data_IF_761980000477
#
_entry.id   IF_761980000477
#
_cell.length_a   1.000
_cell.length_b   1.000
_cell.length_c   1.000
_cell.angle_alpha   90.00
_cell.angle_beta   90.00
_cell.angle_gamma   90.00
#
_symmetry.space_group_name_H-M   'P 1'
#
loop_
_entity.id
_entity.type
_entity.pdbx_description
1 polymer ?
#
# COMPACT_ATOMS: atom_id res chain seq x y z
N UNK A 1 49.80 40.37 20.32
CA UNK A 1 48.80 39.86 20.20
C UNK A 1 49.10 38.06 19.40
N UNK A 2 49.01 37.80 20.12
CA UNK A 2 48.82 36.06 19.91
C UNK A 2 47.69 35.89 18.99
N UNK A 3 47.07 35.23 17.87
CA UNK A 3 46.16 34.38 17.24
C UNK A 3 45.55 33.29 17.75
N UNK A 4 44.81 33.27 18.62
CA UNK A 4 43.57 32.01 18.91
C UNK A 4 43.18 30.98 17.21
N UNK A 5 43.78 30.16 16.93
CA UNK A 5 43.02 29.55 15.95
C UNK A 5 42.13 28.56 16.74
N UNK A 6 40.69 28.44 16.49
CA UNK A 6 39.31 27.85 16.89
C UNK A 6 39.59 26.50 16.04
N UNK A 7 39.90 25.27 16.83
CA UNK A 7 39.86 24.43 15.76
C UNK A 7 37.87 24.30 15.64
N UNK A 8 37.17 24.06 14.94
CA UNK A 8 36.10 23.42 14.88
C UNK A 8 35.81 22.11 15.00
N UNK A 9 35.71 21.45 15.36
CA UNK A 9 34.77 19.70 15.23
C UNK A 9 33.46 19.80 14.45
N UNK A 10 34.03 19.13 13.35
CA UNK A 10 32.63 18.89 12.30
C UNK A 10 31.82 17.29 12.99
N UNK A 11 30.76 17.62 13.72
CA UNK A 11 30.12 16.55 14.32
C UNK A 11 29.90 15.79 12.94
N UNK A 12 30.04 14.63 12.97
CA UNK A 12 29.07 13.68 11.78
C UNK A 12 28.50 13.23 12.92
N UNK A 13 27.32 13.83 11.76
CA UNK A 13 25.47 13.44 11.61
C UNK A 13 25.43 11.92 11.09
N UNK A 14 25.08 11.01 12.16
CA UNK A 14 24.76 10.16 11.59
C UNK A 14 23.66 9.78 11.31
N UNK A 15 23.11 9.43 9.90
CA UNK A 15 22.30 9.64 9.16
C UNK A 15 22.13 7.82 9.54
N UNK A 16 20.58 7.62 9.42
CA UNK A 16 20.27 6.13 9.79
C UNK A 16 20.30 5.31 8.49
N UNK A 17 21.20 4.66 8.43
CA UNK A 17 21.94 3.36 7.73
C UNK A 17 20.32 3.50 6.82
N UNK A 18 20.73 3.48 5.31
CA UNK A 18 18.77 3.57 4.75
C UNK A 18 18.61 1.99 4.68
N UNK A 19 17.77 1.52 4.57
CA UNK A 19 17.54 0.75 4.18
C UNK A 19 17.16 0.71 3.09
N UNK A 20 18.05 -0.36 2.32
CA UNK A 20 17.69 -0.07 0.50
C UNK A 20 17.42 -1.48 0.30
N UNK A 21 15.79 -1.38 -0.99
CA UNK A 21 15.34 -2.40 -1.28
C UNK A 21 16.22 -3.12 -2.36
N UNK A 22 16.40 -4.25 -1.94
CA UNK A 22 17.04 -5.02 -2.81
C UNK A 22 16.79 -4.81 -4.17
N UNK A 23 17.15 -5.18 -5.36
CA UNK A 23 16.94 -4.89 -6.65
C UNK A 23 16.20 -6.24 -7.12
N UNK A 24 14.95 -6.56 -7.82
CA UNK A 24 14.44 -7.39 -7.87
C UNK A 24 13.45 -7.18 -9.14
N UNK A 25 13.02 -8.36 -10.09
CA UNK A 25 12.22 -8.24 -11.22
C UNK A 25 10.89 -8.51 -10.49
N UNK A 26 9.68 -8.06 -11.46
CA UNK A 26 8.30 -8.31 -10.99
C UNK A 26 8.20 -9.71 -10.94
N UNK A 27 7.66 -10.11 -9.78
CA UNK A 27 7.21 -11.73 -9.41
C UNK A 27 8.62 -12.43 -8.04
N UNK A 28 9.74 -11.38 -8.51
CA UNK A 28 10.69 -11.91 -7.70
C UNK A 28 10.06 -12.32 -6.11
N UNK A 29 11.31 -13.18 -5.28
CA UNK A 29 10.67 -13.16 -4.22
C UNK A 29 12.06 -12.28 -3.16
N UNK A 30 11.79 -11.08 -2.54
CA UNK A 30 12.78 -10.31 -1.57
C UNK A 30 12.43 -10.55 -0.31
N UNK A 31 13.45 -10.55 0.10
CA UNK A 31 14.18 -10.09 1.21
C UNK A 31 14.54 -8.50 2.03
N UNK A 32 13.37 -8.05 2.55
CA UNK A 32 13.50 -6.76 2.77
C UNK A 32 13.20 -6.27 4.32
N UNK A 33 14.12 -6.32 5.19
CA UNK A 33 14.36 -6.34 6.84
C UNK A 33 15.57 -5.22 7.13
N UNK A 34 15.09 -4.16 7.74
CA UNK A 34 13.98 -3.89 8.52
C UNK A 34 12.93 -2.59 8.08
N UNK A 35 11.70 -3.17 8.33
CA UNK A 35 10.77 -2.30 7.47
C UNK A 35 10.00 -1.86 8.87
N UNK A 36 8.99 -0.93 8.56
CA UNK A 36 8.44 -0.13 9.46
C UNK A 36 6.67 -0.08 9.62
N UNK A 37 5.89 0.08 10.77
CA UNK A 37 5.01 0.10 10.38
C UNK A 37 4.64 1.55 11.39
N UNK A 38 3.79 2.47 11.34
CA UNK A 38 3.01 3.34 11.64
C UNK A 38 1.70 3.14 12.27
N UNK A 39 1.65 3.22 13.48
CA UNK A 39 -0.08 3.10 13.68
C UNK A 39 0.04 1.78 14.96
N UNK A 40 -0.96 0.64 14.97
CA UNK A 40 -1.12 -0.51 15.47
C UNK A 40 -1.16 -1.42 14.55
N UNK A 41 -0.57 -2.52 15.47
CA UNK A 41 -0.31 -3.88 14.91
C UNK A 41 -1.39 -5.02 15.18
N UNK A 42 -2.53 -4.04 16.11
CA UNK A 42 -3.58 -5.15 16.10
C UNK A 42 -4.70 -5.34 15.30
N UNK A 43 -5.34 -6.86 15.09
CA UNK A 43 -5.95 -7.11 14.00
C UNK A 43 -7.42 -6.70 14.68
N UNK A 44 -7.55 -6.61 15.52
CA UNK A 44 -9.09 -6.39 16.10
C UNK A 44 -9.35 -5.01 15.46
N UNK A 45 -9.71 -4.53 14.66
CA UNK A 45 -9.85 -3.01 14.35
C UNK A 45 -11.75 -3.20 14.50
N UNK A 46 -12.00 -2.29 15.41
CA UNK A 46 -14.30 -2.24 15.47
C UNK A 46 -14.04 -1.30 14.27
N UNK A 47 -12.76 -0.69 13.53
CA UNK A 47 -13.78 0.17 12.23
C UNK A 47 -13.33 -0.41 10.68
N UNK A 48 -13.98 -0.70 9.85
CA UNK A 48 -13.52 -0.84 8.38
C UNK A 48 -12.08 -0.50 7.96
N UNK A 49 -11.40 -1.57 7.57
CA UNK A 49 -10.45 -1.43 6.76
C UNK A 49 -10.31 0.03 5.72
N UNK A 50 -9.50 0.80 5.65
CA UNK A 50 -9.52 1.70 4.66
C UNK A 50 -9.00 1.72 3.84
N UNK A 51 -7.47 0.82 4.31
CA UNK A 51 -6.29 1.12 3.39
C UNK A 51 -6.79 0.30 1.81
N UNK A 52 -5.66 0.37 1.21
CA UNK A 52 -5.60 -0.64 -0.04
C UNK A 52 -4.96 -1.69 -0.12
N UNK A 53 -4.61 -2.53 0.85
CA UNK A 53 -3.86 -3.83 1.27
C UNK A 53 -4.77 -4.01 1.58
N UNK A 54 -6.00 -4.00 2.07
CA UNK A 54 -7.19 -4.87 2.39
C UNK A 54 -6.48 -4.90 4.58
N UNK A 55 -6.95 -6.56 4.92
CA UNK A 55 -6.33 -7.15 6.66
C UNK A 55 -4.85 -6.87 6.73
N UNK A 56 -3.67 -6.53 5.63
CA UNK A 56 -2.38 -6.50 5.99
C UNK A 56 -2.21 -5.07 6.63
N UNK A 57 -0.87 -5.57 7.29
CA UNK A 57 0.40 -4.17 8.06
C UNK A 57 0.95 -3.57 7.26
N UNK A 58 0.31 -2.55 6.76
CA UNK A 58 0.95 -1.40 5.56
C UNK A 58 2.63 -1.41 6.45
N UNK A 59 3.89 -1.33 5.10
CA UNK A 59 5.32 -1.27 5.81
C UNK A 59 5.53 -0.34 4.53
N UNK A 60 7.00 0.32 5.36
CA UNK A 60 7.92 1.26 4.76
C UNK A 60 9.18 1.28 4.97
N UNK A 61 10.10 1.42 4.35
CA UNK A 61 11.76 1.70 4.64
C UNK A 61 11.89 3.13 5.18
N UNK A 62 10.51 3.91 5.03
CA UNK A 62 10.60 5.84 5.36
C UNK A 62 9.70 6.25 6.48
N UNK A 63 9.50 5.53 7.54
CA UNK A 63 9.27 5.75 8.53
C UNK A 63 7.97 7.02 8.80
N UNK A 64 9.32 8.18 8.73
CA UNK A 64 8.84 9.76 9.34
C UNK A 64 8.24 9.98 7.83
N UNK A 65 7.80 9.33 6.84
CA UNK A 65 7.64 9.97 5.58
C UNK A 65 5.83 9.32 5.55
N UNK A 66 5.74 8.19 5.88
CA UNK A 66 4.99 7.14 6.36
C UNK A 66 3.83 8.05 7.48
N UNK A 67 4.53 8.50 8.45
CA UNK A 67 3.43 9.05 9.94
C UNK A 67 3.52 10.59 8.95
N UNK A 68 3.75 11.24 8.33
CA UNK A 68 3.42 12.59 7.69
C UNK A 68 2.11 12.36 6.62
N UNK A 69 2.05 11.31 6.09
CA UNK A 69 0.98 10.86 5.06
C UNK A 69 -0.20 10.44 6.17
N UNK A 70 -0.26 9.60 6.79
CA UNK A 70 -0.94 8.98 8.03
C UNK A 70 -1.74 10.49 8.91
N UNK A 71 -0.63 12.29 8.77
CA UNK A 71 -1.55 12.65 9.68
C UNK A 71 -1.91 13.65 8.84
N UNK A 72 -1.49 13.76 7.48
CA UNK A 72 -1.83 14.81 6.34
C UNK A 72 -3.20 14.43 6.03
N UNK A 73 -3.47 13.11 5.71
CA UNK A 73 -4.68 12.35 5.62
C UNK A 73 -5.88 12.21 6.29
N UNK A 74 -6.05 13.31 7.64
CA UNK A 74 -6.79 13.19 8.55
C UNK A 74 -7.48 11.73 9.30
N UNK A 75 -6.78 11.01 8.86
CA UNK A 75 -7.18 9.80 9.59
C UNK A 75 -6.74 9.30 10.78
N UNK A 76 -5.80 10.15 11.59
CA UNK A 76 -5.03 10.13 12.96
C UNK A 76 -4.26 11.19 13.70
N UNK A 77 -4.79 12.14 12.91
CA UNK A 77 -4.75 13.22 13.77
C UNK A 77 -4.52 13.85 15.08
N UNK A 78 -5.29 12.54 15.42
CA UNK A 78 -5.43 12.73 17.35
C UNK A 78 -5.13 11.60 18.17
N UNK A 79 -4.63 10.46 17.44
CA UNK A 79 -3.77 9.60 18.21
C UNK A 79 -2.76 9.58 18.01
N UNK A 80 -2.16 8.93 19.52
CA UNK A 80 -0.75 8.20 19.75
C UNK A 80 -0.14 7.49 18.39
N UNK A 81 0.43 7.81 18.09
CA UNK A 81 0.76 6.70 16.82
C UNK A 81 2.32 5.87 17.32
N UNK A 82 2.71 4.79 17.23
CA UNK A 82 3.16 4.16 17.64
C UNK A 82 4.22 3.65 15.94
N UNK A 83 5.30 3.87 16.31
CA UNK A 83 6.48 3.41 14.94
C UNK A 83 7.18 2.02 15.38
N UNK A 84 6.70 1.17 15.05
CA UNK A 84 7.75 -0.09 15.23
C UNK A 84 8.34 0.03 14.18
N UNK A 85 9.76 -0.97 14.58
CA UNK A 85 10.54 -1.74 13.73
C UNK A 85 10.15 -3.21 13.81
N UNK A 86 10.26 -3.62 12.17
CA UNK A 86 9.36 -5.34 11.84
C UNK A 86 11.21 -5.38 11.54
N UNK A 87 11.87 -6.46 12.28
CA UNK A 87 12.71 -7.42 11.80
C UNK A 87 12.91 -8.85 11.02
N UNK A 88 12.61 -9.30 10.02
CA UNK A 88 12.64 -10.96 9.72
C UNK A 88 13.51 -10.86 8.40
N UNK A 89 15.22 -11.39 8.55
CA UNK A 89 15.86 -11.82 7.96
C UNK A 89 15.98 -12.70 7.07
N UNK A 90 14.58 -13.69 7.25
CA UNK A 90 14.21 -14.84 6.53
C UNK A 90 12.60 -14.58 5.65
N UNK A 91 12.61 -13.09 5.73
CA UNK A 91 11.21 -12.69 4.69
C UNK A 91 11.03 -13.23 3.55
N UNK A 92 10.32 -14.04 3.03
CA UNK A 92 10.10 -13.89 1.71
C UNK A 92 8.80 -13.02 1.31
N UNK A 93 9.18 -11.90 0.39
CA UNK A 93 7.97 -11.01 0.40
C UNK A 93 7.72 -11.18 -1.52
N UNK A 94 6.71 -10.94 -1.84
CA UNK A 94 6.81 -11.09 -2.85
C UNK A 94 6.83 -9.42 -3.92
N UNK A 95 7.26 -9.42 -4.51
CA UNK A 95 7.80 -7.98 -5.20
C UNK A 95 7.51 -7.84 -6.80
N UNK A 96 6.46 -6.76 -6.39
CA UNK A 96 5.67 -5.94 -7.63
C UNK A 96 6.39 -4.71 -8.14
N UNK A 97 7.01 -4.96 -9.49
CA UNK A 97 6.84 -3.63 -10.38
C UNK A 97 5.79 -3.53 -10.48
N UNK A 98 5.32 -1.72 -10.15
CA UNK A 98 3.89 -1.38 -10.83
C UNK A 98 3.68 -1.02 -12.35
N UNK A 99 4.77 -1.13 -13.05
CA UNK A 99 5.06 -1.15 -14.63
C UNK A 99 4.93 -2.03 -15.52
N UNK A 100 4.89 -3.67 -14.95
CA UNK A 100 4.49 -4.59 -15.04
C UNK A 100 3.08 -5.18 -15.36
N UNK A 101 2.65 -5.68 -15.95
CA UNK A 101 1.38 -6.55 -16.18
C UNK A 101 0.84 -6.94 -15.13
N UNK A 102 -0.13 -7.26 -14.22
CA UNK A 102 0.05 -8.24 -13.04
C UNK A 102 -1.27 -9.31 -13.79
N UNK A 103 -0.80 -10.03 -14.73
CA UNK A 103 -1.51 -11.49 -15.74
C UNK A 103 -1.46 -12.60 -14.83
N UNK A 104 -0.61 -12.59 -14.13
CA UNK A 104 -0.51 -13.94 -13.65
C UNK A 104 -1.30 -13.68 -11.84
N UNK A 105 -1.54 -12.87 -11.21
CA UNK A 105 -1.95 -13.01 -9.85
C UNK A 105 -3.48 -12.56 -10.44
N UNK A 106 -4.19 -12.20 -11.63
CA UNK A 106 -5.15 -11.82 -12.40
C UNK A 106 -5.70 -12.72 -12.93
N UNK A 107 -5.20 -13.53 -13.31
CA UNK A 107 -5.46 -15.20 -14.33
C UNK A 107 -5.65 -15.73 -12.90
N UNK A 108 -4.60 -16.11 -11.70
CA UNK A 108 -5.08 -17.01 -10.66
C UNK A 108 -6.48 -16.87 -10.10
N UNK A 109 -6.40 -15.22 -9.53
CA UNK A 109 -7.71 -14.78 -8.96
C UNK A 109 -9.10 -14.79 -9.56
N UNK A 110 -9.01 -15.25 -10.86
CA UNK A 110 -10.14 -15.48 -11.61
C UNK A 110 -10.13 -16.88 -11.49
N UNK A 111 -9.01 -17.90 -11.45
CA UNK A 111 -9.30 -19.33 -11.28
C UNK A 111 -9.91 -19.69 -10.39
N UNK A 112 -9.10 -18.78 -9.07
CA UNK A 112 -9.51 -19.27 -7.44
C UNK A 112 -11.14 -18.51 -6.77
N UNK A 113 -11.84 -17.78 -7.97
CA UNK A 113 -13.04 -17.07 -7.92
C UNK A 113 -12.99 -15.88 -6.78
N UNK A 114 -11.42 -15.61 -6.72
CA UNK A 114 -11.60 -14.19 -5.89
C UNK A 114 -12.13 -13.12 -6.92
N UNK A 115 -11.86 -12.72 -8.13
CA UNK A 115 -12.32 -11.87 -9.32
C UNK A 115 -13.24 -12.51 -10.24
N UNK A 116 -13.49 -11.47 -11.11
CA UNK A 116 -14.55 -12.28 -12.26
C UNK A 116 -13.98 -10.57 -12.78
N UNK A 117 -13.57 -10.85 -14.61
CA UNK A 117 -13.98 -9.52 -15.70
C UNK A 117 -15.33 -9.44 -15.87
N UNK A 118 -15.89 -8.28 -16.08
CA UNK A 118 -16.82 -7.97 -16.39
C UNK A 118 -17.03 -6.48 -17.47
N UNK A 119 -18.21 -6.21 -18.43
CA UNK A 119 -17.22 -5.12 -19.04
C UNK A 119 -17.69 -4.30 -18.08
N UNK A 120 -17.09 -2.86 -18.17
CA UNK A 120 -17.34 -1.59 -17.76
C UNK A 120 -16.85 -0.24 -18.51
N UNK A 121 -15.93 0.72 -17.75
CA UNK A 121 -15.76 1.88 -18.58
C UNK A 121 -14.73 2.43 -17.26
N UNK A 122 -13.48 2.82 -18.21
CA UNK A 122 -13.06 3.76 -17.70
C UNK A 122 -12.71 5.20 -17.87
N UNK A 123 -12.74 5.84 -16.58
CA UNK A 123 -13.19 7.37 -17.06
C UNK A 123 -11.80 7.75 -16.51
N UNK A 124 -10.92 8.57 -17.68
CA UNK A 124 -9.48 9.15 -17.26
C UNK A 124 -9.92 10.53 -17.87
N UNK A 125 -8.61 11.37 -16.38
CA UNK A 125 -8.50 12.54 -16.37
C UNK A 125 -7.47 13.22 -16.00
N UNK A 126 -7.03 14.55 -16.32
CA UNK A 126 -6.20 15.10 -15.49
C UNK A 126 -6.44 15.42 -14.02
N UNK A 127 -5.06 14.92 -13.50
CA UNK A 127 -4.93 15.50 -11.86
C UNK A 127 -3.77 16.25 -11.64
N UNK A 128 -4.20 17.27 -10.56
CA UNK A 128 -2.95 18.54 -10.38
C UNK A 128 -1.77 17.96 -9.82
N UNK A 129 -1.73 16.48 -8.97
CA UNK A 129 -0.75 16.16 -8.23
C UNK A 129 -0.35 14.68 -9.11
N UNK A 130 -0.77 13.90 -9.66
CA UNK A 130 -0.40 12.72 -10.23
C UNK A 130 0.00 12.63 -12.27
N UNK A 131 -0.79 13.94 -12.69
CA UNK A 131 -0.73 14.48 -14.03
C UNK A 131 -1.84 13.69 -14.70
N UNK A 132 -1.94 12.31 -14.82
CA UNK A 132 -2.84 11.52 -15.71
C UNK A 132 -3.85 10.47 -14.70
N UNK A 133 -4.67 10.47 -14.36
CA UNK A 133 -5.39 9.05 -13.13
C UNK A 133 -6.27 8.81 -14.09
N UNK A 134 -6.93 7.27 -13.07
CA UNK A 134 -8.25 7.14 -13.98
C UNK A 134 -9.13 6.68 -13.00
N UNK A 135 -10.50 6.22 -13.20
CA UNK A 135 -11.13 5.46 -12.64
C UNK A 135 -11.89 4.39 -13.21
N UNK A 136 -12.42 3.57 -12.66
CA UNK A 136 -13.05 2.29 -13.43
C UNK A 136 -14.86 2.34 -12.53
N UNK A 137 -15.37 2.20 -13.41
CA UNK A 137 -16.94 2.10 -13.47
C UNK A 137 -17.44 0.57 -14.20
N UNK A 138 -18.67 -0.11 -13.45
CA UNK A 138 -19.59 -1.36 -14.16
C UNK A 138 -20.65 -0.45 -14.71
N UNK A 139 -21.08 0.84 -14.46
CA UNK A 139 -22.28 1.32 -14.96
C UNK A 139 -21.83 2.29 -15.52
N UNK A 140 -22.53 2.75 -16.77
CA UNK A 140 -22.28 3.46 -17.80
C UNK A 140 -22.25 5.21 -16.88
N UNK A 141 -23.75 5.35 -16.35
CA UNK A 141 -24.33 6.63 -16.37
C UNK A 141 -23.40 6.97 -15.12
N UNK A 142 -22.96 6.46 -14.21
CA UNK A 142 -21.69 6.78 -13.29
C UNK A 142 -20.72 7.07 -13.96
N UNK A 143 -19.83 6.44 -14.86
CA UNK A 143 -19.00 7.02 -15.54
C UNK A 143 -18.80 8.05 -15.91
N UNK A 144 -20.11 8.59 -16.97
CA UNK A 144 -20.57 9.71 -17.38
C UNK A 144 -20.68 10.73 -16.27
N UNK A 145 -21.12 10.68 -15.39
CA UNK A 145 -21.05 11.64 -14.25
C UNK A 145 -20.15 11.89 -13.94
N UNK A 146 -18.64 10.89 -13.78
CA UNK A 146 -17.67 11.61 -13.04
C UNK A 146 -16.83 11.93 -13.84
N UNK A 147 -16.63 11.65 -15.66
CA UNK A 147 -16.23 12.28 -16.47
C UNK A 147 -16.26 13.56 -16.60
N UNK A 148 -18.07 13.91 -16.51
CA UNK A 148 -18.06 15.36 -16.63
C UNK A 148 -17.43 16.15 -15.28
N UNK A 149 -17.75 15.77 -14.98
CA UNK A 149 -17.32 16.42 -13.23
C UNK A 149 -16.16 16.48 -13.04
N UNK A 150 -15.02 16.15 -13.82
CA UNK A 150 -13.62 15.91 -13.96
C UNK A 150 -12.89 16.48 -14.94
N UNK A 151 -13.68 16.42 -15.95
CA UNK A 151 -13.83 16.78 -17.60
C UNK A 151 -12.70 16.03 -18.12
N UNK A 152 -13.39 14.65 -17.64
CA UNK A 152 -12.20 13.68 -18.08
C UNK A 152 -13.16 13.48 -19.86
N UNK A 153 -12.17 11.70 -19.97
CA UNK A 153 -13.08 10.60 -20.84
C UNK A 153 -13.37 9.45 -20.68
N UNK A 154 -14.57 8.80 -21.52
CA UNK A 154 -14.99 7.85 -20.82
C UNK A 154 -14.57 6.58 -21.99
N UNK A 155 -14.21 5.33 -21.78
CA UNK A 155 -13.83 4.51 -22.57
C UNK A 155 -14.39 3.13 -22.46
N UNK A 156 -14.96 2.26 -23.13
CA UNK A 156 -15.36 0.77 -22.65
C UNK A 156 -14.26 -0.35 -22.14
N UNK A 157 -14.12 -0.97 -21.36
CA UNK A 157 -12.63 -1.90 -20.89
C UNK A 157 -13.14 -2.77 -20.40
N UNK A 158 -12.97 -3.99 -19.87
CA UNK A 158 -13.18 -4.83 -19.12
C UNK A 158 -12.63 -4.27 -17.37
N UNK A 159 -13.52 -4.73 -16.64
CA UNK A 159 -13.22 -4.42 -15.65
C UNK A 159 -13.47 -5.58 -14.44
N UNK A 160 -12.50 -5.36 -13.17
CA UNK A 160 -12.78 -6.65 -11.79
C UNK A 160 -13.88 -6.23 -11.08
N UNK A 161 -14.73 -7.18 -11.02
CA UNK A 161 -15.50 -7.66 -9.59
C UNK A 161 -15.21 -8.42 -9.08
N UNK A 162 -15.85 -8.31 -8.00
CA UNK A 162 -15.35 -9.52 -6.91
C UNK A 162 -16.45 -10.67 -7.30
N UNK A 163 -15.85 -11.90 -7.22
CA UNK A 163 -16.34 -13.13 -7.21
C UNK A 163 -16.82 -14.00 -5.95
N UNK A 164 -16.89 -14.96 -5.48
CA UNK A 164 -17.62 -15.68 -4.68
C UNK A 164 -16.55 -15.52 -2.91
N UNK A 165 -15.39 -16.18 -3.45
CA UNK A 165 -14.24 -15.66 -2.86
C UNK A 165 -13.50 -14.38 -2.41
N UNK A 166 -13.75 -13.64 -3.29
CA UNK A 166 -13.47 -12.07 -2.78
C UNK A 166 -14.80 -11.63 -2.50
N UNK A 167 -15.92 -11.76 -2.67
CA UNK A 167 -16.89 -11.21 -1.73
C UNK A 167 -16.82 -11.54 -0.23
N UNK A 168 -16.49 -13.17 -0.13
CA UNK A 168 -16.18 -13.47 1.45
C UNK A 168 -15.20 -12.40 2.16
N UNK A 169 -14.12 -12.49 1.60
CA UNK A 169 -12.64 -11.98 1.56
C UNK A 169 -13.53 -10.29 1.98
N UNK A 170 -13.90 -9.30 1.17
CA UNK A 170 -14.21 -8.10 1.06
C UNK A 170 -15.44 -7.62 2.40
N UNK A 171 -16.33 -8.87 2.78
CA UNK A 171 -17.22 -8.47 3.75
C UNK A 171 -16.48 -8.93 4.75
N UNK A 172 -15.26 -9.40 5.49
CA UNK A 172 -14.48 -9.89 6.72
C UNK A 172 -13.75 -8.67 6.52
N UNK A 173 -12.93 -8.29 5.78
CA UNK A 173 -11.97 -7.30 5.80
C UNK A 173 -12.29 -5.89 6.01
N UNK A 174 -13.26 -5.03 4.74
CA UNK A 174 -13.84 -4.03 4.56
C UNK A 174 -15.20 -3.78 5.45
N UNK A 175 -15.66 -4.71 6.03
CA UNK A 175 -16.51 -4.54 6.24
C UNK A 175 -17.53 -3.89 5.68
N UNK A 176 -17.62 -3.57 4.71
CA UNK A 176 -18.61 -2.92 3.62
C UNK A 176 -19.44 -4.15 2.78
N UNK A 177 -20.14 -3.94 1.80
CA UNK A 177 -21.26 -4.24 1.02
C UNK A 177 -20.60 -4.37 -0.09
N UNK A 178 -20.33 -5.43 -0.80
CA UNK A 178 -20.08 -5.55 -2.20
C UNK A 178 -19.60 -4.73 -3.45
N UNK A 179 -21.34 -4.13 -2.91
CA UNK A 179 -21.24 -2.99 -4.63
C UNK A 179 -20.78 -1.73 -4.00
N UNK A 180 -19.70 -1.28 -2.73
CA UNK A 180 -18.97 -0.41 -2.49
C UNK A 180 -17.46 -0.72 -3.04
N UNK A 181 -17.41 -2.25 -3.46
CA UNK A 181 -16.12 -2.42 -4.13
C UNK A 181 -15.69 -1.75 -5.32
N UNK A 182 -14.57 -0.90 -5.14
CA UNK A 182 -13.71 -0.20 -6.44
C UNK A 182 -13.24 -1.21 -7.40
N UNK A 183 -13.52 -0.98 -8.02
CA UNK A 183 -12.75 -1.65 -9.24
C UNK A 183 -11.36 -1.72 -9.57
N UNK A 184 -10.92 -0.43 -9.06
CA UNK A 184 -9.30 -0.14 -9.15
C UNK A 184 -8.75 -1.20 -8.06
N UNK A 185 -9.28 -0.49 -6.73
CA UNK A 185 -8.81 -1.51 -5.70
C UNK A 185 -9.15 -3.12 -5.64
N UNK A 186 -10.05 -3.11 -5.99
CA UNK A 186 -10.01 -4.53 -6.89
C UNK A 186 -9.02 -5.26 -7.19
N UNK A 187 -8.40 -4.61 -8.44
CA UNK A 187 -7.35 -4.99 -9.02
C UNK A 187 -6.22 -4.54 -7.93
N UNK A 188 -5.91 -3.75 -7.28
CA UNK A 188 -4.79 -3.69 -6.01
C UNK A 188 -4.47 -4.79 -5.32
N UNK A 189 -5.64 -5.31 -5.15
CA UNK A 189 -5.62 -6.68 -3.94
C UNK A 189 -5.27 -8.18 -4.82
N UNK A 190 -5.42 -8.17 -5.57
CA UNK A 190 -4.96 -8.87 -6.53
C UNK A 190 -3.25 -9.97 -6.19
N UNK A 191 -2.37 -9.08 -6.09
CA UNK A 191 -0.97 -9.43 -5.63
C UNK A 191 -1.09 -9.42 -4.21
N UNK A 192 -2.08 -9.47 -3.22
CA UNK A 192 -2.35 -10.02 -2.21
C UNK A 192 -2.66 -10.81 -1.63
N UNK A 193 -3.95 -11.20 -2.55
CA UNK A 193 -4.80 -12.41 -2.61
C UNK A 193 -3.88 -14.13 -3.21
N UNK A 194 -2.92 -13.59 -4.26
CA UNK A 194 -1.80 -14.11 -4.44
C UNK A 194 -0.71 -14.43 -3.97
N UNK A 195 -0.14 -13.47 -3.26
CA UNK A 195 0.90 -13.91 -3.01
C UNK A 195 0.71 -14.64 -1.24
N UNK A 196 -0.66 -13.94 -0.80
CA UNK A 196 -0.97 -15.14 0.43
C UNK A 196 -1.42 -16.14 1.01
N UNK A 197 -1.76 -16.96 -1.05
CA UNK A 197 -2.23 -17.61 -1.44
C UNK A 197 -0.96 -18.87 -1.34
N UNK A 198 0.11 -18.04 -1.90
CA UNK A 198 1.72 -18.66 -2.37
C UNK A 198 2.53 -18.87 -0.86
N UNK A 199 1.74 -18.22 0.21
CA UNK A 199 2.56 -18.56 1.46
C UNK A 199 3.62 -17.41 1.71
N UNK A 200 3.86 -15.99 0.80
CA UNK A 200 4.39 -15.38 1.19
C UNK A 200 4.41 -14.59 2.02
N UNK A 201 5.25 -13.74 3.12
CA UNK A 201 4.97 -13.18 4.45
C UNK A 201 3.85 -11.71 3.31
N UNK A 202 4.61 -11.25 2.82
CA UNK A 202 3.51 -9.77 2.95
C UNK A 202 4.06 -9.56 0.83
N UNK A 203 3.21 -8.51 0.42
CA UNK A 203 3.74 -7.93 -0.59
C UNK A 203 4.75 -6.55 -0.63
N UNK A 204 5.34 -6.35 -1.77
CA UNK A 204 6.47 -4.80 -1.63
C UNK A 204 5.70 -4.61 -3.06
N UNK A 205 5.36 -3.06 -3.37
CA UNK A 205 5.19 -2.20 -4.69
C UNK A 205 6.13 -1.56 -4.42
N UNK A 206 6.98 -1.94 -5.48
CA UNK A 206 8.13 -0.79 -6.17
C UNK A 206 8.01 0.29 -6.96
N UNK A 207 6.55 1.62 -6.08
CA UNK A 207 6.47 2.55 -6.46
C UNK A 207 7.69 3.43 -6.39
N UNK A 208 7.76 4.23 -6.77
CA UNK A 208 8.61 5.76 -7.14
C UNK A 208 8.25 6.39 -5.33
N UNK A 209 9.31 6.30 -4.92
CA UNK A 209 9.11 7.15 -3.78
C UNK A 209 8.80 8.87 -3.71
N UNK A 210 7.57 9.20 -3.97
CA UNK A 210 6.96 10.35 -3.42
C UNK A 210 5.98 10.61 -2.57
N UNK A 211 6.28 10.71 -1.40
CA UNK A 211 5.63 11.49 -0.39
C UNK A 211 4.78 12.64 -0.57
N UNK A 212 4.90 13.81 -1.58
CA UNK A 212 4.08 14.53 -1.56
C UNK A 212 2.68 13.98 -2.47
N UNK A 213 2.32 12.84 -3.04
CA UNK A 213 1.71 12.61 -3.31
C UNK A 213 1.05 10.70 -2.84
N UNK A 214 1.66 10.62 -2.00
CA UNK A 214 1.12 9.56 -1.06
C UNK A 214 1.88 8.42 -1.09
N UNK A 215 3.07 8.03 -1.76
CA UNK A 215 3.47 7.16 -2.01
C UNK A 215 4.67 6.45 -1.41
N UNK A 216 3.65 6.23 0.22
CA UNK A 216 4.52 5.69 1.47
C UNK A 216 3.13 5.36 1.83
N UNK A 217 2.90 4.11 2.56
CA UNK A 217 4.01 2.55 2.63
C UNK A 217 3.54 1.87 1.25
N UNK A 218 4.73 1.26 0.77
CA UNK A 218 4.96 0.75 -0.44
C UNK A 218 4.66 -0.60 -0.08
N UNK A 219 4.48 -1.56 1.27
CA UNK A 219 4.61 -2.61 0.99
C UNK A 219 3.51 -3.14 1.95
N UNK A 220 2.97 -4.32 2.39
CA UNK A 220 2.25 -4.92 3.55
C UNK A 220 2.44 -6.17 3.67
N UNK A 221 2.37 -6.34 5.21
CA UNK A 221 2.67 -7.71 5.59
C UNK A 221 1.65 -8.18 6.37
N UNK A 222 1.29 -9.90 5.87
CA UNK A 222 0.08 -10.19 6.44
C UNK A 222 0.21 -10.72 7.71
N UNK A 223 -1.15 -10.23 8.34
CA UNK A 223 -0.93 -10.45 10.03
C UNK A 223 -0.81 -11.87 10.31
N UNK A 224 -1.42 -12.61 9.52
CA UNK A 224 -1.02 -13.94 10.11
C UNK A 224 1.24 -14.28 10.36
N UNK A 225 1.56 -13.29 9.65
CA UNK A 225 2.38 -14.05 9.02
C UNK A 225 3.52 -12.64 10.41
N UNK A 226 2.95 -12.12 11.48
CA UNK A 226 3.45 -11.35 12.07
C UNK A 226 4.61 -11.35 13.15
N UNK A 227 4.21 -12.89 13.50
CA UNK A 227 4.27 -13.79 14.87
C UNK A 227 5.66 -14.11 14.22
N UNK A 228 6.13 -14.24 12.80
CA UNK A 228 7.31 -14.48 12.88
C UNK A 228 8.55 -13.45 12.21
N UNK A 229 8.47 -11.80 13.00
CA UNK A 229 8.94 -10.79 13.03
C UNK A 229 9.33 -10.21 14.45
N UNK A 230 10.69 -9.74 14.34
CA UNK A 230 10.59 -8.76 15.77
C UNK A 230 10.23 -7.92 15.68
N UNK A 231 9.47 -7.47 16.15
CA UNK A 231 8.47 -6.15 16.97
C UNK A 231 9.34 -5.08 18.16
N UNK A 232 9.82 -3.93 17.42
CA UNK A 232 10.33 -3.16 18.36
C UNK A 232 9.72 -2.27 18.42
N UNK A 233 9.28 -1.17 19.56
CA UNK A 233 8.59 0.31 19.17
C UNK A 233 10.20 0.92 19.12
N UNK A 234 10.32 2.24 18.45
CA UNK A 234 11.17 3.09 18.12
C UNK A 234 11.03 4.26 18.48
N UNK A 235 9.43 4.35 17.98
CA UNK A 235 9.11 5.72 18.26
C UNK A 235 8.19 5.88 18.71
N UNK A 236 7.32 7.06 19.49
CA UNK A 236 6.34 6.89 20.15
C UNK A 236 5.79 8.73 20.02
N UNK A 237 4.63 8.99 18.80
CA UNK A 237 4.11 10.28 18.82
C UNK A 237 2.98 10.66 19.32
N UNK A 238 2.86 12.02 20.11
CA UNK A 238 1.96 12.58 20.90
C UNK A 238 0.63 13.03 19.17
N UNK A 239 -0.52 13.07 19.75
CA UNK A 239 -1.22 13.90 18.67
C UNK A 239 -0.51 15.53 18.75
N UNK A 240 -1.50 16.07 17.45
CA UNK A 240 -0.91 17.57 17.31
C UNK A 240 -2.24 18.12 17.89
#
# INVERSE_FOLDING_TARGET
MEHLSMDTETATSGHPTRTEVPSATHRDTICISPVYHVGDLDDERTKPYTSHEGRGVSISVHPAAWEQIIRADGTSTHETLKTYKLTNPEAEIYYIDPSEPLTVEHEWCIEHEFVKETSGFRVTYEDEVSGTAYMEFVAEETAQMEAEARNGTVEETDVLTLAPAGVKYWLDAFRQTPEEADPVLIAGLTPVWYAKANGYDGVWWDEEYDPKNYSAPRGVIFQSELESWEQTVEQQTSPF
#
